data_IF_942068573972
#
_entry.id   IF_942068573972
#
_cell.length_a   1.000
_cell.length_b   1.000
_cell.length_c   1.000
_cell.angle_alpha   90.00
_cell.angle_beta   90.00
_cell.angle_gamma   90.00
#
_symmetry.space_group_name_H-M   'P 1'
#
loop_
_entity.id
_entity.type
_entity.pdbx_description
1 polymer ?
#
# COMPACT_ATOMS: atom_id res chain seq x y z
N UNK A 1 13.33 13.03 5.00
CA UNK A 1 12.33 12.23 4.03
C UNK A 1 13.16 11.52 3.16
N UNK A 2 14.62 12.09 3.08
CA UNK A 2 15.38 11.31 2.22
C UNK A 2 15.30 9.82 2.15
N UNK A 3 15.09 9.12 3.11
CA UNK A 3 14.70 7.50 3.65
C UNK A 3 13.50 7.50 3.03
N UNK A 4 12.36 8.26 2.46
CA UNK A 4 11.24 7.73 1.84
C UNK A 4 11.61 7.33 0.33
N UNK A 5 12.32 8.53 -0.86
CA UNK A 5 12.45 7.73 -2.08
C UNK A 5 13.36 6.56 -2.03
N UNK A 6 14.25 6.79 -1.46
CA UNK A 6 15.33 5.69 -1.29
C UNK A 6 14.60 4.22 -1.12
N UNK A 7 14.07 4.20 0.02
CA UNK A 7 13.40 3.12 0.66
C UNK A 7 12.65 2.20 -0.92
N UNK A 8 11.86 3.35 -1.18
CA UNK A 8 10.80 2.65 -2.19
C UNK A 8 11.57 2.25 -3.65
N UNK A 9 12.55 3.04 -4.31
CA UNK A 9 13.23 3.08 -5.00
C UNK A 9 13.88 1.75 -4.98
N UNK A 10 15.27 1.44 -3.79
CA UNK A 10 15.49 0.02 -3.41
C UNK A 10 14.90 -1.34 -3.60
N UNK A 11 13.75 -0.94 -2.98
CA UNK A 11 12.85 -2.07 -3.12
C UNK A 11 11.98 -2.37 -4.31
N UNK A 12 12.01 -1.37 -5.22
CA UNK A 12 11.04 -1.43 -6.74
C UNK A 12 12.59 -2.33 -7.33
N UNK A 13 13.15 -1.74 -7.51
CA UNK A 13 15.00 -2.19 -8.45
C UNK A 13 15.18 -3.71 -8.14
N UNK A 14 15.08 -3.55 -6.68
CA UNK A 14 15.59 -4.88 -6.37
C UNK A 14 14.41 -5.93 -6.50
N UNK A 15 13.30 -5.91 -6.45
CA UNK A 15 12.05 -6.62 -6.99
C UNK A 15 12.23 -7.46 -8.64
N UNK A 16 12.31 -5.98 -9.28
CA UNK A 16 12.24 -6.04 -11.03
C UNK A 16 13.82 -6.81 -11.12
N UNK A 17 14.92 -6.14 -10.30
CA UNK A 17 16.08 -7.48 -10.55
C UNK A 17 15.62 -9.13 -10.37
N UNK A 18 15.11 -9.07 -9.32
CA UNK A 18 14.81 -10.77 -9.05
C UNK A 18 13.79 -11.18 -9.80
N UNK A 19 12.68 -10.78 -10.38
CA UNK A 19 11.63 -11.18 -11.13
C UNK A 19 11.96 -11.29 -12.48
N UNK A 20 13.05 -10.57 -12.83
CA UNK A 20 13.64 -10.59 -14.57
C UNK A 20 13.17 -10.20 -15.16
N UNK A 21 11.94 -9.41 -14.82
CA UNK A 21 11.00 -8.66 -15.95
C UNK A 21 10.71 -7.09 -15.78
N UNK A 22 10.92 -5.79 -16.63
CA UNK A 22 11.27 -4.77 -16.19
C UNK A 22 9.90 -3.98 -16.17
N UNK A 23 8.69 -4.87 -15.68
CA UNK A 23 7.96 -4.23 -15.47
C UNK A 23 7.27 -3.06 -13.87
N UNK A 24 7.47 -1.99 -14.59
CA UNK A 24 7.22 -1.56 -12.74
C UNK A 24 6.27 -1.79 -11.57
N UNK A 25 6.35 -1.67 -10.58
CA UNK A 25 5.68 -1.78 -9.63
C UNK A 25 3.92 -1.73 -9.97
N UNK A 26 3.12 -2.58 -9.10
CA UNK A 26 1.56 -1.84 -9.25
C UNK A 26 1.12 -0.77 -8.21
N UNK A 27 0.32 -0.14 -8.48
CA UNK A 27 -0.28 0.99 -7.43
C UNK A 27 -0.72 0.06 -6.04
N UNK A 28 -0.85 -1.24 -6.19
CA UNK A 28 -1.18 -2.07 -4.67
C UNK A 28 0.49 -2.55 -4.16
N UNK A 29 1.29 -2.44 -4.99
CA UNK A 29 3.06 -3.09 -4.13
C UNK A 29 3.36 -1.87 -4.03
N UNK A 30 3.32 -0.49 -4.37
CA UNK A 30 3.56 0.80 -3.97
C UNK A 30 2.88 0.73 -2.37
N UNK A 31 1.31 0.55 -2.03
CA UNK A 31 0.81 0.79 -0.90
C UNK A 31 1.56 -0.53 -0.01
N UNK A 32 1.71 -1.64 -0.36
CA UNK A 32 2.69 -2.53 0.40
C UNK A 32 4.16 -1.66 0.93
N UNK A 33 4.53 -1.19 0.15
CA UNK A 33 5.85 -0.57 0.50
C UNK A 33 5.82 0.49 1.04
N UNK A 34 4.21 1.25 0.98
CA UNK A 34 4.43 2.44 2.13
C UNK A 34 3.95 1.95 3.50
N UNK A 35 2.70 0.73 3.96
CA UNK A 35 3.04 0.07 4.60
C UNK A 35 3.70 -0.46 5.85
N UNK A 36 4.98 -1.02 4.96
CA UNK A 36 6.09 -1.71 5.37
C UNK A 36 6.75 -0.46 6.17
N UNK A 37 7.08 0.77 5.61
CA UNK A 37 7.75 1.72 5.69
C UNK A 37 7.22 2.33 6.85
N UNK A 38 6.09 2.86 7.03
CA UNK A 38 4.96 3.52 8.02
C UNK A 38 5.47 2.26 9.49
N UNK A 39 5.17 0.94 9.18
CA UNK A 39 5.34 -0.23 10.33
C UNK A 39 6.90 0.06 10.92
N UNK A 40 8.11 1.11 10.70
CA UNK A 40 9.18 1.32 10.56
C UNK A 40 9.99 -0.24 10.43
N UNK A 41 9.75 -1.06 9.22
CA UNK A 41 10.48 -2.22 8.45
C UNK A 41 11.64 -1.60 7.55
N UNK A 42 12.95 -1.99 8.24
CA UNK A 42 14.19 -1.76 7.57
C UNK A 42 14.67 -2.05 6.09
N UNK A 43 15.00 -1.13 5.20
CA UNK A 43 14.99 -1.26 3.86
C UNK A 43 15.73 -2.97 4.09
N UNK A 44 17.25 -3.16 4.74
CA UNK A 44 17.13 -4.35 4.80
C UNK A 44 16.63 -5.92 4.92
N UNK A 45 15.36 -5.66 5.92
CA UNK A 45 14.67 -6.86 6.12
C UNK A 45 13.86 -6.73 4.73
N UNK A 46 12.88 -5.47 4.21
CA UNK A 46 12.43 -5.77 2.99
C UNK A 46 13.26 -6.77 1.87
N UNK A 47 14.14 -5.84 1.57
CA UNK A 47 15.24 -6.63 0.58
C UNK A 47 15.80 -8.35 0.68
N UNK A 48 15.66 -8.33 1.93
CA UNK A 48 15.77 -9.90 2.86
C UNK A 48 14.62 -10.67 2.39
N UNK A 49 13.90 -10.53 3.45
CA UNK A 49 12.54 -11.08 2.51
C UNK A 49 12.09 -11.13 1.41
N UNK A 50 12.07 -10.38 0.34
CA UNK A 50 11.96 -10.61 -1.10
C UNK A 50 12.58 -11.46 -1.77
N UNK A 51 14.05 -11.38 -1.04
CA UNK A 51 14.65 -12.76 -1.55
C UNK A 51 14.59 -14.21 -1.02
N UNK A 52 14.12 -14.39 -0.18
CA UNK A 52 13.97 -15.50 0.59
C UNK A 52 12.39 -16.34 0.27
N UNK A 53 11.55 -14.78 -0.51
CA UNK A 53 10.52 -15.51 -1.16
C UNK A 53 10.48 -16.36 -2.46
N UNK A 54 11.82 -15.41 -2.89
CA UNK A 54 11.71 -15.82 -4.39
C UNK A 54 12.73 -17.20 -4.26
N UNK A 55 13.61 -17.36 -3.45
CA UNK A 55 14.24 -18.75 -2.89
C UNK A 55 13.02 -19.49 -2.88
N UNK A 56 12.60 -19.90 -1.90
CA UNK A 56 10.96 -20.85 -1.41
C UNK A 56 10.20 -20.98 -2.63
N UNK A 57 10.08 -19.79 -3.69
CA UNK A 57 9.77 -20.24 -5.07
C UNK A 57 10.85 -20.91 -6.00
N UNK A 58 11.58 -20.73 -6.21
CA UNK A 58 12.96 -21.35 -6.88
C UNK A 58 12.45 -22.69 -6.17
N UNK A 59 12.60 -23.26 -5.09
CA UNK A 59 13.11 -24.34 -4.43
C UNK A 59 11.55 -25.40 -4.99
N UNK A 60 10.16 -24.65 -4.67
CA UNK A 60 9.09 -25.35 -5.53
C UNK A 60 8.74 -24.51 -6.83
N UNK A 61 9.04 -24.47 -7.87
CA UNK A 61 8.05 -23.85 -8.91
C UNK A 61 6.90 -24.69 -9.53
N UNK A 62 5.99 -23.22 -9.60
CA UNK A 62 4.54 -23.95 -10.02
C UNK A 62 4.42 -23.21 -11.35
N UNK A 63 4.11 -23.92 -12.32
CA UNK A 63 3.65 -24.01 -13.50
C UNK A 63 2.43 -22.96 -13.34
N UNK A 64 2.00 -22.65 -12.47
CA UNK A 64 0.57 -21.74 -12.64
C UNK A 64 0.61 -20.57 -11.61
N UNK A 65 1.54 -20.66 -10.60
CA UNK A 65 2.08 -19.55 -9.52
C UNK A 65 3.16 -19.00 -10.26
N UNK A 66 3.54 -17.60 -10.13
CA UNK A 66 4.01 -17.04 -10.38
C UNK A 66 4.65 -15.49 -8.81
N UNK A 67 5.78 -15.12 -9.08
CA UNK A 67 5.63 -14.10 -8.34
C UNK A 67 5.82 -12.56 -9.07
N UNK A 68 4.49 -12.70 -9.48
CA UNK A 68 4.44 -10.66 -10.20
C UNK A 68 3.76 -10.04 -9.22
N UNK A 69 3.85 -9.71 -7.92
CA UNK A 69 3.45 -8.87 -7.09
C UNK A 69 4.40 -9.11 -5.83
N UNK A 70 4.39 -7.91 -5.16
CA UNK A 70 5.14 -7.94 -3.29
C UNK A 70 4.38 -8.29 -2.71
N UNK A 71 2.90 -8.59 -2.90
CA UNK A 71 2.37 -9.10 -2.08
C UNK A 71 2.40 -10.59 -1.55
N UNK A 72 3.07 -11.36 -2.70
CA UNK A 72 3.72 -12.29 -2.76
C UNK A 72 5.06 -12.66 -1.53
N UNK A 73 5.26 -11.82 -1.35
CA UNK A 73 6.62 -11.59 -0.25
C UNK A 73 6.83 -11.16 0.45
N UNK A 74 5.08 -10.54 0.83
CA UNK A 74 4.79 -9.45 1.96
C UNK A 74 5.17 -10.41 3.35
N UNK A 75 4.85 -11.87 3.51
CA UNK A 75 4.96 -12.83 4.63
C UNK A 75 6.68 -12.92 4.99
N UNK A 76 7.24 -13.07 3.96
CA UNK A 76 8.80 -13.17 4.50
C UNK A 76 9.00 -11.81 4.69
N UNK A 77 8.97 -10.69 4.05
CA UNK A 77 9.72 -9.67 5.03
C UNK A 77 9.05 -9.35 6.17
N UNK A 78 8.30 -9.32 6.41
CA UNK A 78 7.61 -9.38 7.91
C UNK A 78 8.45 -10.56 8.65
N UNK A 79 8.56 -11.74 8.64
CA UNK A 79 9.17 -12.63 9.20
C UNK A 79 10.75 -12.12 9.63
N UNK A 80 11.34 -11.58 8.17
CA UNK A 80 12.60 -11.28 8.21
C UNK A 80 12.61 -9.72 9.32
N UNK A 81 12.04 -9.28 9.16
CA UNK A 81 11.77 -7.68 10.21
C UNK A 81 11.70 -8.62 11.50
N UNK A 82 10.39 -9.42 11.93
CA UNK A 82 10.78 -9.76 13.13
C UNK A 82 12.03 -10.58 13.69
N UNK A 83 12.74 -11.07 12.91
CA UNK A 83 13.54 -12.00 12.96
C UNK A 83 15.21 -11.12 13.16
N UNK A 84 15.08 -9.99 12.38
CA UNK A 84 16.66 -9.14 12.73
C UNK A 84 15.83 -8.39 13.83
N UNK A 85 14.93 -8.15 14.53
CA UNK A 85 14.33 -6.85 15.49
C UNK A 85 14.74 -8.19 16.62
N UNK A 86 14.48 -9.09 16.61
CA UNK A 86 14.74 -10.47 17.85
C UNK A 86 16.38 -10.53 17.84
N UNK A 87 17.14 -10.34 16.69
CA UNK A 87 18.61 -10.68 16.74
C UNK A 87 19.37 -9.36 17.33
N UNK A 88 18.16 -8.08 16.87
CA UNK A 88 18.93 -6.90 17.72
C UNK A 88 19.09 -6.71 19.55
N UNK A 89 18.10 -7.33 19.76
CA UNK A 89 18.18 -7.42 21.40
C UNK A 89 18.31 -8.29 22.07
N UNK A 90 18.96 -9.46 21.58
CA UNK A 90 19.72 -10.45 22.39
C UNK A 90 19.38 -11.42 23.52
N UNK A 91 19.45 -12.26 23.01
CA UNK A 91 18.65 -13.56 24.17
C UNK A 91 17.67 -13.85 24.67
N UNK A 92 16.86 -15.03 23.76
CA UNK A 92 16.71 -16.05 24.33
C UNK A 92 15.95 -17.39 23.39
N UNK A 93 17.14 -18.25 23.28
CA UNK A 93 16.58 -19.19 22.53
C UNK A 93 15.70 -19.91 23.28
N UNK A 94 14.22 -20.52 22.62
CA UNK A 94 13.37 -21.64 23.32
C UNK A 94 13.04 -22.25 22.30
N UNK A 95 12.68 -23.46 21.98
CA UNK A 95 12.18 -24.25 20.98
C UNK A 95 10.77 -24.20 20.73
N UNK A 96 10.16 -24.47 19.50
CA UNK A 96 9.72 -24.16 18.63
C UNK A 96 8.29 -24.30 19.42
N UNK A 97 7.74 -22.95 19.49
CA UNK A 97 6.09 -22.54 19.75
C UNK A 97 5.43 -23.26 18.40
N UNK A 98 5.27 -24.56 18.00
CA UNK A 98 3.92 -24.56 17.47
C UNK A 98 3.51 -23.24 16.37
N UNK A 99 3.12 -23.95 15.28
CA UNK A 99 2.79 -23.12 13.91
C UNK A 99 2.16 -21.62 14.28
N UNK A 100 2.41 -20.95 14.67
CA UNK A 100 1.95 -19.46 15.12
C UNK A 100 0.83 -19.03 13.72
N UNK A 101 -0.06 -19.79 13.53
CA UNK A 101 -1.29 -19.70 12.82
C UNK A 101 -1.52 -17.88 12.74
N UNK A 102 -0.74 -17.63 11.29
CA UNK A 102 -1.08 -16.63 10.53
C UNK A 102 -2.32 -15.67 11.40
N UNK A 103 -2.30 -14.22 11.57
CA UNK A 103 -3.51 -13.69 12.38
C UNK A 103 -3.98 -13.73 10.47
N UNK A 104 -4.39 -14.16 9.95
CA UNK A 104 -5.29 -13.91 8.71
C UNK A 104 -6.09 -12.73 8.81
N UNK A 105 -6.31 -12.11 7.89
CA UNK A 105 -7.16 -10.61 8.14
C UNK A 105 -8.53 -11.63 9.10
N UNK A 106 -8.80 -11.00 9.60
CA UNK A 106 -9.94 -11.44 10.69
C UNK A 106 -11.71 -10.77 10.07
N UNK A 107 -12.43 -11.50 10.14
CA UNK A 107 -13.03 -10.79 9.61
C UNK A 107 -13.82 -9.44 10.26
N UNK A 108 -13.57 -9.75 11.80
CA UNK A 108 -13.77 -8.44 12.45
C UNK A 108 -13.22 -7.17 11.91
N UNK A 109 -11.65 -7.79 12.18
CA UNK A 109 -10.68 -6.64 11.74
C UNK A 109 -10.91 -5.80 10.33
N UNK A 110 -11.24 -6.45 9.48
CA UNK A 110 -11.70 -5.83 7.99
C UNK A 110 -13.03 -4.83 8.60
N UNK A 111 -14.10 -5.29 8.67
CA UNK A 111 -14.89 -4.42 8.88
C UNK A 111 -14.91 -3.67 9.89
N UNK A 112 -14.17 -3.19 10.83
CA UNK A 112 -13.75 -2.23 11.26
C UNK A 112 -13.39 -1.40 10.68
N UNK A 113 -12.30 -1.89 9.89
CA UNK A 113 -11.41 -0.91 9.07
C UNK A 113 -11.95 -0.24 8.01
N UNK A 114 -12.83 -1.35 7.47
CA UNK A 114 -13.77 -0.27 6.72
C UNK A 114 -14.91 0.73 7.02
N UNK A 115 -15.82 0.32 8.29
CA UNK A 115 -16.57 1.19 8.83
C UNK A 115 -15.69 2.58 9.29
N UNK A 116 -14.00 2.64 9.98
CA UNK A 116 -13.27 3.89 10.17
C UNK A 116 -12.82 4.54 9.03
N UNK A 117 -13.15 4.17 7.73
CA UNK A 117 -12.79 4.45 6.72
C UNK A 117 -13.67 5.25 6.16
N UNK A 118 -15.35 4.53 5.89
CA UNK A 118 -16.12 4.81 6.45
C UNK A 118 -16.79 6.50 6.81
N UNK A 119 -16.09 6.45 8.41
CA UNK A 119 -16.22 7.55 8.96
C UNK A 119 -15.74 8.56 8.45
N UNK A 120 -14.61 8.48 8.41
CA UNK A 120 -13.49 9.48 7.67
C UNK A 120 -13.79 10.06 6.30
N UNK A 121 -14.09 9.23 5.46
CA UNK A 121 -14.68 10.03 3.91
C UNK A 121 -16.03 10.72 4.24
N UNK A 122 -16.65 10.24 5.28
CA UNK A 122 -17.95 11.26 5.71
C UNK A 122 -17.91 12.64 6.12
N UNK A 123 -16.88 12.57 7.42
CA UNK A 123 -16.26 13.51 7.79
C UNK A 123 -15.41 14.48 6.90
N UNK A 124 -14.78 14.02 6.11
CA UNK A 124 -14.10 14.52 5.28
C UNK A 124 -14.55 16.11 4.29
N UNK A 125 -14.04 17.03 4.77
CA UNK A 125 -14.47 18.18 3.95
C UNK A 125 -13.83 18.31 2.59
N UNK A 126 -14.60 18.19 1.65
CA UNK A 126 -13.46 18.41 0.40
C UNK A 126 -14.04 19.28 -0.46
N UNK A 127 -13.00 19.85 -1.32
CA UNK A 127 -13.32 21.03 -2.48
C UNK A 127 -14.80 20.89 -3.10
N UNK A 128 -15.27 21.76 -3.53
CA UNK A 128 -16.18 22.16 -4.89
C UNK A 128 -15.53 22.63 -6.26
N UNK A 129 -15.87 21.26 -7.18
CA UNK A 129 -15.45 22.15 -8.78
C UNK A 129 -17.38 22.45 -9.04
N UNK A 130 -16.99 23.07 -9.99
CA UNK A 130 -18.58 23.26 -10.77
C UNK A 130 -18.91 21.76 -11.83
N UNK A 131 -20.02 21.56 -11.24
CA UNK A 131 -20.40 20.39 -11.73
C UNK A 131 -20.15 19.16 -11.51
N UNK A 132 -18.80 19.04 -10.66
CA UNK A 132 -18.23 18.09 -10.15
C UNK A 132 -18.50 17.92 -8.54
N UNK A 133 -18.42 17.05 -7.89
CA UNK A 133 -18.55 16.97 -6.35
C UNK A 133 -17.57 15.61 -5.85
N UNK A 134 -16.75 15.81 -5.20
CA UNK A 134 -15.38 14.97 -4.98
C UNK A 134 -16.25 14.74 -3.57
N UNK A 135 -17.35 15.54 -2.90
CA UNK A 135 -18.02 15.23 -1.33
C UNK A 135 -18.91 13.76 -1.78
N UNK A 136 -19.68 13.92 -2.63
CA UNK A 136 -20.87 12.81 -3.21
C UNK A 136 -20.11 11.57 -3.62
N UNK A 137 -18.86 11.39 -3.92
CA UNK A 137 -18.26 10.26 -4.02
C UNK A 137 -17.86 9.93 -3.04
N UNK A 138 -17.17 10.69 -2.15
CA UNK A 138 -17.14 10.10 -0.84
C UNK A 138 -17.83 9.78 0.20
N UNK A 139 -18.93 10.17 0.04
CA UNK A 139 -20.01 9.87 0.91
C UNK A 139 -20.61 8.75 -0.03
N UNK A 140 -20.78 8.79 -1.01
CA UNK A 140 -21.01 6.86 -2.03
C UNK A 140 -19.96 6.32 -1.55
N UNK A 141 -19.10 6.09 -1.38
CA UNK A 141 -18.15 5.20 -1.07
C UNK A 141 -17.98 5.12 0.31
N UNK A 142 -18.29 5.89 1.45
CA UNK A 142 -18.54 5.50 2.80
C UNK A 142 -19.45 4.90 2.85
N UNK A 143 -20.89 5.11 2.06
CA UNK A 143 -21.89 4.08 1.72
C UNK A 143 -21.93 2.72 1.96
N UNK A 144 -20.60 2.27 0.36
CA UNK A 144 -20.22 1.31 0.30
C UNK A 144 -18.99 0.56 1.06
N UNK A 145 -18.37 1.08 1.45
CA UNK A 145 -17.55 0.93 2.56
C UNK A 145 -18.84 0.12 3.77
N UNK A 146 -19.83 1.06 4.60
CA UNK A 146 -20.68 0.00 5.35
C UNK A 146 -21.26 -1.01 5.14
N UNK A 147 -22.06 -1.22 3.96
CA UNK A 147 -22.61 -2.25 3.51
C UNK A 147 -21.58 -3.33 3.18
N UNK A 148 -20.59 -2.84 2.73
CA UNK A 148 -19.38 -4.04 2.85
C UNK A 148 -18.83 -4.58 4.16
N UNK A 149 -18.71 -3.58 5.13
CA UNK A 149 -18.56 -3.75 6.24
C UNK A 149 -19.54 -4.89 7.18
N UNK A 150 -20.77 -4.63 7.16
CA UNK A 150 -22.03 -5.31 7.56
C UNK A 150 -21.86 -6.67 6.88
N UNK A 151 -21.77 -6.62 5.82
CA UNK A 151 -21.86 -7.98 5.06
C UNK A 151 -20.91 -8.70 5.38
N UNK A 152 -19.61 -8.30 5.46
CA UNK A 152 -18.51 -8.68 6.15
C UNK A 152 -18.85 -9.48 7.83
N UNK A 153 -19.66 -8.70 8.36
CA UNK A 153 -19.67 -8.89 10.17
C UNK A 153 -20.75 -10.13 9.85
N UNK A 154 -21.28 -10.06 8.82
CA UNK A 154 -22.67 -11.17 8.98
C UNK A 154 -22.47 -12.47 8.58
N UNK A 155 -21.71 -12.15 7.54
CA UNK A 155 -21.45 -14.01 6.78
C UNK A 155 -20.40 -14.50 7.56
N UNK A 156 -20.51 -16.02 7.51
CA UNK A 156 -19.79 -17.01 8.22
C UNK A 156 -18.46 -17.39 7.31
N UNK A 157 -17.85 -16.69 6.21
CA UNK A 157 -16.88 -16.71 5.46
C UNK A 157 -16.51 -15.44 4.84
N UNK A 158 -14.75 -14.81 5.21
CA UNK A 158 -14.21 -13.85 4.38
C UNK A 158 -15.11 -14.19 2.93
N UNK A 159 -15.09 -13.04 2.06
CA UNK A 159 -15.00 -12.76 0.91
C UNK A 159 -13.48 -13.52 0.45
N UNK A 160 -13.54 -13.19 -1.23
CA UNK A 160 -11.72 -13.49 -1.37
C UNK A 160 -11.13 -11.97 -1.44
N UNK A 161 -10.16 -12.16 -0.52
CA UNK A 161 -9.46 -10.49 -0.45
C UNK A 161 -9.08 -9.93 -1.92
N UNK A 162 -8.85 -10.78 -2.56
CA UNK A 162 -8.42 -10.11 -3.75
C UNK A 162 -9.16 -9.54 -4.48
N UNK A 163 -10.35 -9.65 -4.52
CA UNK A 163 -11.64 -8.93 -4.88
C UNK A 163 -12.25 -8.28 -4.12
N UNK A 164 -12.10 -7.90 -2.71
CA UNK A 164 -12.70 -7.29 -2.09
C UNK A 164 -11.59 -5.94 -2.35
N UNK A 165 -10.01 -5.64 -2.42
CA UNK A 165 -8.98 -5.33 -2.83
C UNK A 165 -9.12 -4.51 -4.02
N UNK A 166 -9.11 -5.27 -4.87
CA UNK A 166 -9.59 -4.82 -6.54
C UNK A 166 -10.73 -3.78 -6.07
N UNK A 167 -11.64 -3.72 -5.48
CA UNK A 167 -12.78 -2.79 -5.25
C UNK A 167 -12.64 -1.87 -4.39
N UNK A 168 -12.07 -1.94 -3.53
CA UNK A 168 -11.19 -0.66 -2.68
C UNK A 168 -10.21 0.07 -3.66
N UNK A 169 -9.59 -0.49 -4.38
CA UNK A 169 -8.79 0.34 -5.50
C UNK A 169 -9.37 0.80 -6.21
N UNK A 170 -10.21 0.79 -6.89
CA UNK A 170 -11.14 1.31 -7.61
C UNK A 170 -11.86 2.56 -7.30
N UNK A 171 -12.39 2.25 -5.66
CA UNK A 171 -13.09 2.92 -5.12
C UNK A 171 -11.91 4.76 -4.96
N UNK A 172 -11.05 3.99 -4.45
CA UNK A 172 -9.95 5.09 -4.58
C UNK A 172 -9.49 5.82 -5.25
N UNK A 173 -9.48 5.25 -6.63
CA UNK A 173 -8.96 6.24 -7.79
C UNK A 173 -10.43 6.73 -8.40
N UNK A 174 -11.58 5.89 -7.98
CA UNK A 174 -12.41 6.85 -8.15
C UNK A 174 -12.37 8.37 -7.33
N UNK A 175 -12.73 8.07 -6.47
CA UNK A 175 -12.12 9.38 -5.34
C UNK A 175 -11.27 10.53 -5.66
N UNK A 176 -9.93 10.06 -6.03
CA UNK A 176 -9.23 10.45 -6.26
C UNK A 176 -8.90 11.41 -7.63
N UNK A 177 -9.90 10.48 -8.35
CA UNK A 177 -9.41 11.37 -9.67
C UNK A 177 -10.67 12.28 -9.74
N UNK A 178 -11.80 12.49 -8.87
CA UNK A 178 -12.77 13.43 -8.50
C UNK A 178 -11.95 14.54 -7.71
N UNK A 179 -11.66 14.44 -6.66
CA UNK A 179 -10.78 14.98 -5.53
C UNK A 179 -9.86 15.61 -6.82
N UNK A 180 -8.79 14.98 -7.21
CA UNK A 180 -7.79 16.13 -8.52
C UNK A 180 -8.71 16.50 -8.75
N UNK A 181 -9.95 16.46 -10.03
CA UNK A 181 -10.55 17.38 -10.49
C UNK A 181 -11.11 18.63 -10.24
N UNK A 182 -11.46 18.66 -8.96
CA UNK A 182 -11.62 19.60 -7.96
C UNK A 182 -11.13 20.24 -7.18
N UNK A 183 -9.36 19.92 -7.29
CA UNK A 183 -8.60 20.36 -6.09
C UNK A 183 -8.22 21.97 -7.29
N UNK A 184 -7.92 23.03 -6.70
CA UNK A 184 -7.35 24.66 -7.20
C UNK A 184 -5.59 23.91 -8.22
N UNK A 185 -5.56 24.57 -8.81
CA UNK A 185 -4.58 24.16 -9.59
C UNK A 185 -3.17 24.59 -9.24
N UNK A 186 -3.05 25.64 -8.67
CA UNK A 186 -2.22 26.42 -8.03
C UNK A 186 -1.71 25.08 -6.45
N UNK A 187 -2.81 24.48 -6.08
CA UNK A 187 -2.45 23.76 -4.95
C UNK A 187 -2.26 22.28 -5.44
N UNK A 188 -2.54 21.84 -6.76
CA UNK A 188 -2.12 20.59 -7.51
C UNK A 188 -0.70 20.87 -7.53
N UNK A 189 -0.27 22.19 -8.21
CA UNK A 189 1.59 22.60 -8.49
C UNK A 189 1.66 22.82 -7.89
N UNK A 190 1.84 23.16 -6.43
CA UNK A 190 2.23 23.59 -4.89
C UNK A 190 2.55 22.02 -4.69
N UNK A 191 2.37 20.56 -4.34
CA UNK A 191 2.12 19.58 -4.32
C UNK A 191 3.67 18.73 -5.50
N UNK A 192 3.00 19.35 -6.50
CA UNK A 192 3.77 18.44 -7.85
C UNK A 192 5.50 19.38 -7.27
N UNK A 193 5.84 20.45 -7.21
CA UNK A 193 6.54 21.08 -7.04
C UNK A 193 7.78 21.25 -5.61
N UNK A 194 6.45 20.19 -4.79
CA UNK A 194 7.65 19.93 -3.38
C UNK A 194 8.00 18.49 -4.10
N UNK A 195 7.14 17.58 -4.72
CA UNK A 195 7.70 16.28 -5.10
C UNK A 195 8.84 16.07 -6.28
N UNK A 196 9.24 17.29 -6.83
CA UNK A 196 9.83 17.47 -7.89
C UNK A 196 11.50 17.95 -6.81
N UNK A 197 10.96 18.84 -5.99
CA UNK A 197 12.26 19.02 -5.11
C UNK A 197 12.83 17.89 -4.10
N UNK A 198 11.89 17.05 -3.74
CA UNK A 198 11.87 15.52 -3.11
C UNK A 198 13.12 14.63 -3.64
N UNK A 199 12.51 14.11 -5.26
CA UNK A 199 13.03 13.43 -6.34
C UNK A 199 14.52 14.23 -7.03
N UNK A 200 14.79 15.02 -6.76
CA UNK A 200 16.05 16.07 -7.20
C UNK A 200 17.07 15.19 -6.79
N UNK A 201 17.16 14.71 -6.10
CA UNK A 201 18.67 13.91 -6.04
C UNK A 201 18.74 12.73 -6.45
N UNK A 202 17.27 12.08 -6.99
CA UNK A 202 17.46 10.55 -7.28
C UNK A 202 17.27 10.96 -9.01
N UNK A 203 16.89 11.73 -9.59
CA UNK A 203 16.49 11.85 -10.88
C UNK A 203 17.41 11.19 -12.19
N UNK A 204 18.72 11.30 -11.32
CA UNK A 204 19.77 10.75 -12.32
C UNK A 204 20.35 9.22 -12.41
N UNK A 205 19.75 8.79 -11.01
CA UNK A 205 19.63 7.15 -10.44
C UNK A 205 19.01 6.71 -10.82
N UNK A 206 17.79 6.81 -11.25
CA UNK A 206 16.64 5.89 -11.56
C UNK A 206 15.63 6.05 -12.61
N UNK A 207 15.72 5.58 -13.82
CA UNK A 207 14.53 5.49 -14.84
C UNK A 207 13.46 6.09 -14.68
N UNK A 208 13.46 7.13 -16.17
CA UNK A 208 12.13 8.50 -15.68
C UNK A 208 10.72 7.67 -15.62
N UNK A 209 10.52 6.43 -16.49
CA UNK A 209 9.22 6.11 -15.96
C UNK A 209 9.13 5.95 -14.17
N UNK A 210 9.76 5.24 -13.99
CA UNK A 210 10.31 4.85 -12.09
C UNK A 210 9.65 6.43 -11.55
N UNK A 211 10.60 7.47 -11.87
CA UNK A 211 11.00 8.75 -10.92
C UNK A 211 9.17 9.31 -11.53
N UNK A 212 8.78 8.86 -12.61
CA UNK A 212 7.24 9.57 -13.10
C UNK A 212 6.32 9.09 -11.89
N UNK A 213 6.30 7.68 -11.80
CA UNK A 213 5.42 6.91 -11.00
C UNK A 213 5.83 7.51 -9.29
N UNK A 214 6.57 7.25 -9.18
CA UNK A 214 7.40 8.12 -7.56
C UNK A 214 6.33 9.23 -7.28
N UNK A 215 6.52 10.50 -8.50
CA UNK A 215 5.40 11.61 -8.41
C UNK A 215 4.69 11.36 -8.33
N UNK A 216 3.67 10.41 -9.06
CA UNK A 216 2.45 10.20 -9.08
C UNK A 216 2.02 9.84 -8.10
N UNK A 217 2.73 8.64 -7.29
CA UNK A 217 2.30 7.96 -5.69
C UNK A 217 2.52 9.33 -4.84
N UNK A 218 3.20 10.16 -4.59
CA UNK A 218 3.78 11.36 -3.77
C UNK A 218 2.40 11.98 -4.00
N UNK A 219 2.10 12.48 -5.17
CA UNK A 219 1.16 13.86 -5.31
C UNK A 219 -0.32 12.69 -4.76
N UNK A 220 -0.81 11.80 -5.27
CA UNK A 220 -1.85 10.70 -4.63
C UNK A 220 -1.46 10.83 -3.14
N UNK A 221 -0.75 10.48 -2.61
CA UNK A 221 -0.53 10.48 -1.16
C UNK A 221 -1.08 12.04 -0.01
N UNK A 222 -0.33 12.99 -0.85
CA UNK A 222 -0.29 14.26 -0.17
C UNK A 222 -1.53 15.10 -0.47
N UNK A 223 -2.02 14.56 -1.33
CA UNK A 223 -3.58 15.53 -1.55
C UNK A 223 -4.36 14.72 -0.33
N UNK A 224 -4.19 13.37 -0.96
CA UNK A 224 -5.20 12.37 0.37
C UNK A 224 -5.27 12.91 2.20
N UNK A 225 -3.68 13.42 2.01
CA UNK A 225 -3.12 13.68 3.63
C UNK A 225 -4.16 15.29 3.87
N UNK A 226 -3.80 16.00 2.64
CA UNK A 226 -4.47 17.47 2.83
C UNK A 226 -5.66 17.02 3.41
N UNK A 227 -6.50 16.41 2.77
CA UNK A 227 -8.22 16.42 2.96
C UNK A 227 -8.67 15.51 3.90
N UNK A 228 -7.59 14.40 4.87
CA UNK A 228 -8.05 14.01 5.81
C UNK A 228 -8.40 12.58 4.94
N UNK A 229 -8.18 12.21 3.82
CA UNK A 229 -8.99 11.13 3.38
C UNK A 229 -7.98 9.94 3.64
N UNK A 230 -8.60 8.65 4.05
CA UNK A 230 -8.25 7.68 4.39
C UNK A 230 -7.43 6.93 3.01
N UNK A 231 -6.73 5.72 2.85
CA UNK A 231 -6.08 5.04 1.89
C UNK A 231 -7.02 3.76 1.62
N UNK A 232 -7.68 3.47 1.14
CA UNK A 232 -9.06 2.45 1.11
C UNK A 232 -7.99 1.12 0.05
N UNK A 233 -7.12 0.27 1.07
CA UNK A 233 -6.38 -0.63 0.52
C UNK A 233 -6.50 -1.49 1.95
N UNK A 234 -6.95 -2.98 1.98
CA UNK A 234 -6.22 -3.72 3.20
C UNK A 234 -4.68 -3.68 3.77
N UNK A 235 -3.86 -2.96 3.40
CA UNK A 235 -2.64 -3.00 3.19
C UNK A 235 -2.77 -1.88 4.43
N UNK A 236 -3.31 -1.07 4.57
CA UNK A 236 -3.26 0.02 5.81
C UNK A 236 -4.14 -0.41 6.92
N UNK A 237 -4.84 -1.48 7.07
CA UNK A 237 -5.55 -2.04 8.02
C UNK A 237 -4.16 -2.30 9.00
#
# INVERSE_FOLDING_TARGET
MENYFNYFAEIEEHFQKRRGTGLLLSTLDWALIETWKDAGIPLEAALRGIDAAFERYEARPSRTRKVNSLAYCAQEVFATAEDMKEAAVGTARDKPTDAGTVRGFQPAEIAAFLRKNAEALAAAKLPQGTGLSAQAIALETARTLRDLANKIAESKSLPRLEDLERRLTVMEEKLFAALLAVTPDDEVLSVRTEADRELAPYRRKMPAAQIGQLQKQYVHKRLLERYGLPRLSLFYM
#
